data_IF_568834659618
#
_entry.id   IF_568834659618
#
_cell.length_a   1.000
_cell.length_b   1.000
_cell.length_c   1.000
_cell.angle_alpha   90.00
_cell.angle_beta   90.00
_cell.angle_gamma   90.00
#
_symmetry.space_group_name_H-M   'P 1'
#
loop_
_entity.id
_entity.type
_entity.pdbx_description
1 polymer ?
#
# COMPACT_ATOMS: atom_id res chain seq x y z
N UNK A 1 28.61 8.16 14.77
CA UNK A 1 27.47 8.74 13.77
C UNK A 1 26.17 9.10 14.06
N UNK A 2 25.82 7.93 14.67
CA UNK A 2 24.29 8.24 15.25
C UNK A 2 24.18 8.89 16.12
N UNK A 3 25.05 9.08 17.57
CA UNK A 3 25.06 9.91 18.28
C UNK A 3 24.42 11.44 17.70
N UNK A 4 25.61 11.51 17.11
CA UNK A 4 25.65 13.08 16.37
C UNK A 4 24.19 13.71 15.87
N UNK A 5 23.76 12.61 15.26
CA UNK A 5 22.66 12.75 14.16
C UNK A 5 21.40 13.16 15.22
N UNK A 6 21.21 11.91 16.46
CA UNK A 6 20.25 12.24 17.59
C UNK A 6 20.16 13.65 17.88
N UNK A 7 21.55 14.10 18.39
CA UNK A 7 21.87 15.42 19.23
C UNK A 7 21.07 16.79 18.38
N UNK A 8 21.51 16.46 16.90
CA UNK A 8 20.98 17.20 15.90
C UNK A 8 19.14 17.05 15.34
N UNK A 9 18.51 16.05 16.07
CA UNK A 9 17.10 15.65 15.43
C UNK A 9 15.87 16.83 15.45
N UNK A 10 15.45 17.16 14.65
CA UNK A 10 14.86 18.17 14.85
C UNK A 10 13.28 18.33 13.71
N UNK A 11 12.61 19.67 13.57
CA UNK A 11 11.94 19.07 12.50
C UNK A 11 11.76 18.83 10.88
N UNK A 12 12.98 19.47 10.70
CA UNK A 12 13.33 19.32 9.10
C UNK A 12 13.32 17.86 8.73
N UNK A 13 13.82 16.99 10.20
CA UNK A 13 13.73 15.31 8.97
C UNK A 13 12.56 14.97 8.59
N UNK A 14 11.35 15.88 9.18
CA UNK A 14 9.97 15.33 8.67
C UNK A 14 9.32 16.38 7.35
N UNK A 15 10.07 17.33 7.27
CA UNK A 15 9.26 18.49 6.54
C UNK A 15 8.42 17.73 5.80
N UNK A 16 8.60 16.82 5.12
CA UNK A 16 8.02 16.56 3.76
C UNK A 16 7.32 14.95 3.51
N UNK A 17 6.85 14.73 5.26
CA UNK A 17 6.56 13.28 5.50
C UNK A 17 5.49 13.54 6.27
N UNK A 18 4.54 13.15 6.14
CA UNK A 18 3.37 12.68 7.09
C UNK A 18 3.62 11.40 8.10
N UNK A 19 4.47 10.63 7.78
CA UNK A 19 4.96 9.30 8.30
C UNK A 19 5.82 10.00 9.65
N UNK A 20 5.79 9.36 10.81
CA UNK A 20 6.56 9.39 12.15
C UNK A 20 7.90 9.08 12.23
N UNK A 21 8.91 9.71 12.14
CA UNK A 21 10.50 8.97 11.67
C UNK A 21 10.75 8.91 13.16
N UNK A 22 11.33 7.62 13.29
CA UNK A 22 11.41 7.26 14.68
C UNK A 22 13.27 7.03 14.72
N UNK A 23 13.85 7.52 15.60
CA UNK A 23 15.47 7.33 15.83
C UNK A 23 15.57 6.58 16.78
N UNK A 24 16.84 5.73 16.39
CA UNK A 24 17.12 4.32 16.93
C UNK A 24 18.25 4.85 17.87
N UNK A 25 17.73 4.74 19.28
CA UNK A 25 18.35 5.31 20.47
C UNK A 25 19.47 4.72 21.03
N UNK A 26 20.97 5.79 20.52
CA UNK A 26 22.03 5.19 21.12
C UNK A 26 22.85 5.09 22.53
N UNK A 27 24.01 4.07 23.34
CA UNK A 27 24.46 3.50 22.67
C UNK A 27 23.58 2.13 22.01
N UNK A 28 22.54 1.78 22.93
CA UNK A 28 22.07 0.38 22.87
C UNK A 28 21.09 -0.30 21.62
N UNK A 29 20.76 1.31 20.91
CA UNK A 29 20.21 0.92 19.12
C UNK A 29 19.46 -0.30 19.32
N UNK A 30 18.09 -0.23 20.20
CA UNK A 30 17.74 -0.85 20.21
C UNK A 30 16.72 -1.77 19.30
N UNK A 31 15.97 -0.74 18.10
CA UNK A 31 15.32 -0.92 16.91
C UNK A 31 16.38 -1.60 16.34
N UNK A 32 17.70 -1.28 15.58
CA UNK A 32 18.77 -1.92 14.94
C UNK A 32 18.73 -3.51 14.96
N UNK A 33 18.88 -4.41 16.90
CA UNK A 33 18.83 -5.26 17.09
C UNK A 33 18.00 -6.01 16.57
N UNK A 34 16.31 -5.18 16.88
CA UNK A 34 15.28 -5.86 16.72
C UNK A 34 15.24 -6.35 15.53
N UNK A 35 15.50 -6.18 14.56
CA UNK A 35 15.66 -6.02 12.78
C UNK A 35 16.33 -6.47 12.09
N UNK A 36 17.85 -6.64 12.94
CA UNK A 36 19.22 -7.25 12.29
C UNK A 36 19.29 -6.51 11.36
N UNK A 37 19.53 -4.91 11.30
CA UNK A 37 19.91 -3.62 10.81
C UNK A 37 21.04 -3.92 10.61
N UNK A 38 21.18 -3.20 9.06
CA UNK A 38 22.30 -3.31 8.44
C UNK A 38 23.10 -2.16 8.16
N UNK A 39 24.32 -1.93 7.37
CA UNK A 39 24.59 -0.97 6.71
C UNK A 39 23.54 -0.16 5.68
N UNK A 40 23.09 0.92 5.42
CA UNK A 40 21.48 0.80 4.48
C UNK A 40 21.23 0.11 4.07
N UNK A 41 20.33 -0.83 4.98
CA UNK A 41 19.22 -1.86 5.06
C UNK A 41 18.08 -1.19 4.71
N UNK A 42 17.15 -0.90 3.48
CA UNK A 42 15.76 -0.86 3.24
C UNK A 42 14.97 -2.11 3.47
N UNK A 43 14.34 -2.07 4.63
CA UNK A 43 13.32 -3.31 5.25
C UNK A 43 11.84 -2.86 4.83
N UNK A 44 11.04 -3.40 4.75
CA UNK A 44 9.69 -3.20 4.25
C UNK A 44 8.71 -4.46 5.66
N UNK A 45 8.20 -4.57 6.63
CA UNK A 45 7.65 -4.61 6.93
C UNK A 45 6.08 -5.05 7.01
N UNK A 46 5.26 -6.46 6.94
CA UNK A 46 3.71 -6.34 7.13
C UNK A 46 3.38 -5.66 7.72
N UNK A 47 2.11 -5.34 8.23
CA UNK A 47 0.95 -4.41 9.02
C UNK A 47 1.12 -5.22 10.05
N UNK A 48 1.24 -6.64 10.40
CA UNK A 48 1.54 -7.33 11.42
C UNK A 48 2.75 -6.74 12.61
N UNK A 49 3.68 -5.89 12.10
CA UNK A 49 4.46 -5.56 12.44
C UNK A 49 5.80 -6.72 12.91
N UNK A 50 5.79 -7.22 12.54
CA UNK A 50 6.37 -9.04 12.35
C UNK A 50 7.24 -9.62 11.28
N UNK A 51 6.52 -9.69 10.37
CA UNK A 51 6.60 -10.19 9.45
C UNK A 51 7.21 -9.61 8.19
N UNK A 52 8.57 -9.74 7.82
CA UNK A 52 9.40 -9.18 6.19
C UNK A 52 8.86 -9.31 5.53
N UNK A 53 8.28 -8.19 4.51
CA UNK A 53 7.95 -8.74 3.03
C UNK A 53 9.07 -8.86 2.10
N UNK A 54 10.02 -7.75 2.80
CA UNK A 54 11.49 -7.10 1.67
C UNK A 54 12.79 -6.94 2.65
N UNK A 55 13.81 -6.92 1.90
CA UNK A 55 15.15 -6.66 2.36
C UNK A 55 15.89 -6.67 1.26
N UNK A 56 16.28 -4.96 1.02
CA UNK A 56 17.45 -4.62 0.25
C UNK A 56 18.75 -4.44 0.85
N UNK A 57 20.14 -4.23 0.53
CA UNK A 57 21.28 -3.33 0.80
C UNK A 57 21.35 -2.32 -0.35
N UNK A 58 21.18 -0.98 0.01
CA UNK A 58 21.38 -0.11 -0.83
C UNK A 58 22.98 0.37 -0.95
N UNK A 59 23.33 -0.21 -1.99
CA UNK A 59 24.50 0.03 -2.81
C UNK A 59 24.71 1.77 -2.98
N UNK A 60 23.43 2.21 -3.71
CA UNK A 60 23.49 3.75 -4.20
C UNK A 60 22.84 4.77 -3.09
N UNK A 61 23.00 5.95 -3.19
CA UNK A 61 22.50 6.83 -2.40
C UNK A 61 21.08 8.00 -3.19
N UNK A 62 20.89 7.24 -4.54
CA UNK A 62 20.04 7.73 -5.73
C UNK A 62 18.79 6.80 -4.95
N UNK A 63 17.76 6.97 -4.38
CA UNK A 63 16.79 6.04 -3.61
C UNK A 63 15.66 6.32 -4.79
N UNK A 64 15.70 6.69 -5.83
CA UNK A 64 14.97 5.86 -6.86
C UNK A 64 15.31 4.86 -7.94
N UNK A 65 16.41 4.39 -7.42
CA UNK A 65 16.58 3.09 -7.87
C UNK A 65 15.99 1.90 -7.67
N UNK A 66 15.44 1.98 -6.39
CA UNK A 66 14.64 1.16 -5.46
C UNK A 66 13.27 1.29 -5.56
N UNK A 67 12.63 2.41 -5.87
CA UNK A 67 11.59 2.42 -5.86
C UNK A 67 10.27 1.76 -6.54
N UNK A 68 11.11 1.06 -7.75
CA UNK A 68 9.82 -0.05 -8.53
C UNK A 68 9.94 -0.94 -7.77
N UNK A 69 11.08 -1.90 -7.07
CA UNK A 69 10.96 -2.81 -6.28
C UNK A 69 10.37 -2.85 -5.09
N UNK A 70 10.56 -1.55 -4.50
CA UNK A 70 9.85 -1.51 -3.61
C UNK A 70 8.29 -1.28 -3.42
N UNK A 71 7.60 -0.47 -4.38
CA UNK A 71 6.71 -0.20 -4.99
C UNK A 71 5.60 -1.79 -5.12
N UNK A 72 6.67 -2.93 -5.54
CA UNK A 72 6.34 -4.11 -6.36
C UNK A 72 5.80 -4.63 -5.13
N UNK A 73 6.45 -4.81 -3.85
CA UNK A 73 6.74 -5.66 -3.07
C UNK A 73 5.28 -4.69 -2.23
N UNK A 74 4.98 -3.61 -2.14
CA UNK A 74 3.78 -3.33 -1.59
C UNK A 74 2.27 -3.92 -2.23
N UNK A 75 2.23 -3.52 -3.76
CA UNK A 75 1.45 -4.04 -4.53
C UNK A 75 0.77 -5.20 -4.27
N UNK A 76 2.30 -6.15 -4.32
CA UNK A 76 1.62 -7.87 -4.22
C UNK A 76 1.44 -8.07 -2.82
N UNK A 77 2.07 -7.53 -1.92
CA UNK A 77 1.13 -7.75 -0.48
C UNK A 77 -0.53 -7.25 0.15
N UNK A 78 -0.22 -6.28 -0.70
CA UNK A 78 -1.34 -5.41 -0.69
C UNK A 78 -2.19 -4.64 -1.54
N UNK A 79 -2.80 -5.59 -2.79
CA UNK A 79 -3.34 -5.28 -3.66
C UNK A 79 -4.29 -4.39 -3.26
N UNK A 80 -4.09 -2.71 -4.28
CA UNK A 80 -5.17 -1.88 -4.27
C UNK A 80 -6.63 -2.46 -5.24
N UNK A 81 -7.54 -2.89 -4.34
CA UNK A 81 -8.97 -3.20 -5.21
C UNK A 81 -9.39 -1.33 -5.20
N UNK A 82 -9.29 -0.84 -6.51
CA UNK A 82 -10.26 0.46 -6.14
C UNK A 82 -11.73 0.35 -5.88
N UNK A 83 -12.50 0.11 -5.00
CA UNK A 83 -13.62 -0.34 -5.41
C UNK A 83 -14.48 0.12 -6.59
N UNK A 84 -15.75 -0.89 -7.33
CA UNK A 84 -15.89 -0.32 -8.28
C UNK A 84 -15.70 -0.49 -9.44
N UNK A 85 -14.02 -0.68 -9.52
CA UNK A 85 -13.36 -1.26 -10.91
C UNK A 85 -12.98 -2.32 -11.07
N UNK A 86 -14.30 -2.81 -11.89
CA UNK A 86 -14.54 -4.52 -12.45
C UNK A 86 -13.64 -4.57 -13.64
N UNK A 87 -13.39 -3.74 -14.33
CA UNK A 87 -12.51 -4.53 -15.83
C UNK A 87 -10.93 -4.09 -15.58
N UNK A 88 -10.51 -3.59 -13.97
CA UNK A 88 -8.89 -2.99 -13.63
C UNK A 88 -8.07 -2.12 -14.57
N UNK A 89 -9.30 -1.53 -14.77
CA UNK A 89 -8.08 -0.54 -15.90
C UNK A 89 -7.94 0.68 -15.10
N UNK A 90 -7.95 0.97 -13.42
CA UNK A 90 -7.73 2.09 -13.03
C UNK A 90 -8.56 3.13 -12.93
N UNK A 91 -9.53 3.18 -13.68
CA UNK A 91 -10.69 4.10 -13.76
C UNK A 91 -12.18 3.70 -13.52
N UNK A 92 -12.93 3.92 -12.41
CA UNK A 92 -14.28 4.00 -12.35
C UNK A 92 -15.27 4.58 -13.23
N UNK A 93 -15.79 4.18 -14.09
CA UNK A 93 -16.48 4.70 -15.10
C UNK A 93 -17.63 4.22 -15.44
N UNK A 94 -18.26 4.46 -16.31
CA UNK A 94 -19.57 3.54 -17.18
C UNK A 94 -18.97 2.19 -17.64
N UNK A 95 -17.90 2.03 -17.95
CA UNK A 95 -17.73 0.60 -18.30
C UNK A 95 -17.24 -0.46 -17.26
N UNK A 96 -17.41 0.44 -15.86
CA UNK A 96 -17.53 -1.07 -15.26
C UNK A 96 -18.71 -1.33 -14.51
N UNK A 97 -19.86 -0.50 -15.01
CA UNK A 97 -21.45 -0.48 -14.52
C UNK A 97 -21.55 -1.58 -16.06
N UNK A 98 -21.26 -1.26 -17.30
CA UNK A 98 -21.05 -2.11 -18.23
C UNK A 98 -20.91 -3.53 -18.25
N UNK A 99 -19.50 -3.66 -17.52
CA UNK A 99 -18.88 -4.83 -17.25
C UNK A 99 -19.87 -5.95 -16.19
N UNK A 100 -20.21 -4.85 -15.42
CA UNK A 100 -20.91 -5.62 -13.80
C UNK A 100 -22.04 -6.00 -14.23
N UNK A 101 -23.04 -5.24 -15.54
CA UNK A 101 -24.01 -5.98 -16.02
C UNK A 101 -24.21 -7.12 -16.48
N UNK A 102 -22.94 -6.91 -17.53
CA UNK A 102 -22.82 -8.58 -18.36
C UNK A 102 -22.62 -9.71 -17.10
N UNK A 103 -21.76 -9.20 -16.17
CA UNK A 103 -21.41 -10.17 -14.80
C UNK A 103 -23.14 -10.82 -14.38
N UNK A 104 -23.82 -9.82 -14.49
CA UNK A 104 -25.09 -10.23 -13.29
C UNK A 104 -26.22 -10.71 -14.77
N UNK A 105 -25.81 -10.84 -15.89
CA UNK A 105 -26.92 -11.35 -16.87
C UNK A 105 -26.02 -12.83 -17.29
N UNK A 106 -24.83 -13.22 -17.14
CA UNK A 106 -24.12 -14.29 -17.52
C UNK A 106 -24.20 -14.99 -16.12
N UNK A 107 -24.63 -14.73 -15.14
CA UNK A 107 -24.47 -15.27 -13.60
C UNK A 107 -23.09 -15.20 -13.10
N UNK A 108 -22.46 -14.68 -13.45
CA UNK A 108 -20.89 -15.32 -12.82
C UNK A 108 -20.69 -14.00 -11.52
N UNK A 109 -19.78 -14.23 -10.91
CA UNK A 109 -19.45 -14.07 -9.54
C UNK A 109 -17.87 -13.60 -9.13
N UNK A 110 -17.76 -12.32 -8.31
CA UNK A 110 -16.33 -12.40 -8.10
C UNK A 110 -16.59 -11.32 -7.21
N UNK A 111 -15.74 -11.92 -6.31
CA UNK A 111 -15.20 -11.15 -4.88
C UNK A 111 -15.28 -9.62 -4.80
N UNK A 112 -15.21 -8.78 -6.19
CA UNK A 112 -14.69 -7.45 -6.26
C UNK A 112 -15.90 -6.77 -7.12
N UNK A 113 -16.77 -7.95 -7.53
CA UNK A 113 -18.06 -7.42 -8.06
C UNK A 113 -18.90 -7.50 -6.89
N UNK A 114 -19.09 -7.90 -6.08
CA UNK A 114 -19.70 -7.85 -4.67
C UNK A 114 -19.94 -6.98 -3.50
N UNK A 115 -19.77 -5.55 -4.03
CA UNK A 115 -19.78 -4.01 -3.31
C UNK A 115 -20.41 -4.14 -2.18
N UNK A 116 -21.10 -4.49 -1.64
CA UNK A 116 -22.35 -4.48 -0.81
C UNK A 116 -22.02 -5.80 0.29
N UNK A 117 -21.30 -6.52 0.15
CA UNK A 117 -20.79 -7.70 0.61
C UNK A 117 -21.67 -8.81 0.94
N UNK A 118 -22.98 -9.07 0.18
CA UNK A 118 -23.96 -9.86 0.44
C UNK A 118 -23.92 -10.80 -0.24
N UNK A 119 -22.77 -11.35 -0.76
CA UNK A 119 -22.85 -12.72 -1.20
C UNK A 119 -23.46 -12.98 -2.59
N UNK A 120 -24.45 -11.58 -3.13
CA UNK A 120 -24.73 -11.90 -4.24
C UNK A 120 -24.08 -10.89 -5.58
N UNK A 121 -23.50 -10.33 -6.83
CA UNK A 121 -23.92 -9.98 -7.96
C UNK A 121 -24.94 -9.45 -8.16
N UNK A 122 -25.41 -8.51 -8.38
CA UNK A 122 -26.95 -8.19 -8.68
C UNK A 122 -27.27 -6.42 -8.87
N UNK A 123 -28.28 -5.64 -8.79
CA UNK A 123 -28.47 -4.26 -9.47
C UNK A 123 -28.03 -3.69 -8.18
N UNK A 124 -27.70 -4.15 -6.70
CA UNK A 124 -27.31 -3.26 -6.28
C UNK A 124 -25.79 -3.15 -6.06
N UNK A 125 -24.96 -3.85 -6.49
CA UNK A 125 -23.84 -3.46 -6.48
C UNK A 125 -23.63 -2.31 -7.87
N UNK A 126 -24.52 -2.63 -8.97
CA UNK A 126 -23.98 -1.36 -9.87
C UNK A 126 -24.35 -0.05 -9.07
N UNK A 127 -25.29 0.42 -7.89
CA UNK A 127 -25.87 1.18 -7.78
C UNK A 127 -24.75 1.64 -6.83
N UNK A 128 -23.92 0.45 -6.14
CA UNK A 128 -22.31 1.13 -5.23
C UNK A 128 -21.97 2.07 -6.36
N UNK A 129 -21.34 1.12 -7.38
CA UNK A 129 -20.60 2.09 -8.24
C UNK A 129 -20.97 3.38 -8.75
N UNK A 130 -22.45 3.75 -8.91
CA UNK A 130 -22.92 4.82 -9.51
C UNK A 130 -22.99 5.78 -8.22
N UNK A 131 -23.02 5.43 -6.70
CA UNK A 131 -22.86 6.33 -5.93
C UNK A 131 -21.22 6.86 -6.00
N UNK A 132 -20.31 5.69 -5.94
CA UNK A 132 -18.84 5.80 -6.57
C UNK A 132 -18.49 7.51 -7.34
N UNK A 133 -18.82 6.68 -8.58
CA UNK A 133 -18.90 8.04 -10.00
C UNK A 133 -19.33 9.16 -9.30
N UNK A 134 -20.35 9.46 -8.60
CA UNK A 134 -21.34 10.88 -8.31
C UNK A 134 -20.60 11.24 -7.17
N UNK A 135 -19.68 10.34 -5.97
CA UNK A 135 -19.18 11.23 -5.04
C UNK A 135 -17.60 11.69 -5.27
N UNK A 136 -17.10 11.22 -7.00
CA UNK A 136 -15.99 11.65 -7.20
C UNK A 136 -15.50 13.52 -7.82
#
# INVERSE_FOLDING_TARGET
VGQSAQSNFNSNFCANSDLPLINDQSPNLPIHDAFNGEHRSLVVMDDDGVTELYRAILNSTYFPLYEDDFREVIISNYPSSMPGDINNDEIVNILDIVQLANMILSGEYTENADLNSDGSVNILDIVQIVNIILSS
#
